data_IF_080075569975
#
_entry.id   IF_080075569975
#
_cell.length_a   1.000
_cell.length_b   1.000
_cell.length_c   1.000
_cell.angle_alpha   90.00
_cell.angle_beta   90.00
_cell.angle_gamma   90.00
#
_symmetry.space_group_name_H-M   'P 1'
#
loop_
_entity.id
_entity.type
_entity.pdbx_description
1 polymer ?
#
# COMPACT_ATOMS: atom_id res chain seq x y z
N UNK A 1 -31.35 -16.10 -56.10
CA UNK A 1 -30.00 -14.86 -55.39
C UNK A 1 -31.04 -14.06 -53.98
N UNK A 2 -31.78 -14.10 -54.14
CA UNK A 2 -32.87 -13.36 -52.83
C UNK A 2 -32.66 -14.13 -51.28
N UNK A 3 -32.97 -15.40 -51.51
CA UNK A 3 -32.80 -16.17 -50.82
C UNK A 3 -31.54 -16.19 -49.81
N UNK A 4 -30.38 -16.04 -50.76
CA UNK A 4 -28.76 -16.28 -50.46
C UNK A 4 -28.30 -14.32 -49.58
N UNK A 5 -28.89 -13.51 -50.01
CA UNK A 5 -28.97 -12.09 -49.98
C UNK A 5 -29.76 -11.75 -47.99
N UNK A 6 -31.07 -12.63 -48.07
CA UNK A 6 -32.18 -12.62 -47.12
C UNK A 6 -31.12 -13.30 -45.49
N UNK A 7 -30.19 -14.36 -46.34
CA UNK A 7 -29.64 -15.13 -45.16
C UNK A 7 -28.53 -14.88 -44.41
N UNK A 8 -27.72 -14.18 -45.15
CA UNK A 8 -26.69 -13.26 -44.80
C UNK A 8 -27.48 -12.15 -44.22
N UNK A 9 -27.93 -11.29 -44.22
CA UNK A 9 -28.69 -10.21 -43.31
C UNK A 9 -29.09 -10.82 -42.46
N UNK A 10 -29.30 -11.89 -41.97
CA UNK A 10 -29.83 -12.45 -40.77
C UNK A 10 -28.92 -12.78 -39.75
N UNK A 11 -27.71 -13.38 -40.31
CA UNK A 11 -26.61 -13.66 -39.65
C UNK A 11 -25.59 -12.50 -39.25
N UNK A 12 -25.88 -11.50 -40.39
CA UNK A 12 -24.98 -10.10 -39.38
C UNK A 12 -26.08 -9.91 -38.78
N UNK A 13 -27.38 -9.45 -38.68
CA UNK A 13 -28.20 -9.24 -37.60
C UNK A 13 -27.92 -10.11 -35.97
N UNK A 14 -27.71 -11.33 -36.46
CA UNK A 14 -27.57 -12.10 -34.95
C UNK A 14 -25.79 -12.31 -34.44
N UNK A 15 -24.73 -11.85 -35.15
CA UNK A 15 -23.84 -11.50 -35.03
C UNK A 15 -23.58 -10.09 -34.11
N UNK A 16 -24.26 -8.82 -34.74
CA UNK A 16 -24.60 -7.78 -34.25
C UNK A 16 -25.33 -7.74 -32.99
N UNK A 17 -25.95 -8.98 -32.24
CA UNK A 17 -26.93 -8.89 -31.59
C UNK A 17 -25.93 -9.69 -30.15
N UNK A 18 -24.77 -10.61 -31.03
CA UNK A 18 -23.79 -11.25 -29.98
C UNK A 18 -23.17 -10.02 -29.66
N UNK A 19 -22.42 -9.25 -30.28
CA UNK A 19 -21.58 -8.32 -30.28
C UNK A 19 -22.04 -7.00 -29.42
N UNK A 20 -23.49 -6.88 -28.92
CA UNK A 20 -24.18 -6.11 -28.66
C UNK A 20 -24.37 -6.29 -27.04
N UNK A 21 -24.78 -7.91 -26.52
CA UNK A 21 -24.71 -8.51 -25.48
C UNK A 21 -23.46 -8.44 -24.81
N UNK A 22 -22.24 -9.06 -25.39
CA UNK A 22 -20.99 -8.93 -24.81
C UNK A 22 -20.48 -7.45 -24.72
N UNK A 23 -20.72 -6.41 -25.94
CA UNK A 23 -20.65 -4.99 -24.77
C UNK A 23 -21.26 -4.72 -23.75
N UNK A 24 -22.51 -4.99 -23.59
CA UNK A 24 -23.34 -4.76 -22.41
C UNK A 24 -22.68 -5.57 -21.39
N UNK A 25 -22.38 -6.85 -21.43
CA UNK A 25 -21.84 -7.49 -20.46
C UNK A 25 -20.63 -7.08 -20.06
N UNK A 26 -19.39 -6.90 -20.54
CA UNK A 26 -18.81 -6.17 -20.42
C UNK A 26 -18.79 -4.86 -19.91
N UNK A 27 -19.84 -3.96 -19.99
CA UNK A 27 -20.12 -2.28 -19.36
C UNK A 27 -20.61 -3.24 -18.20
N UNK A 28 -21.12 -3.58 -17.56
CA UNK A 28 -22.27 -4.11 -16.22
C UNK A 28 -21.13 -5.05 -15.37
N UNK A 29 -19.78 -5.87 -15.99
CA UNK A 29 -19.09 -6.58 -15.14
C UNK A 29 -18.17 -5.76 -14.27
N UNK A 30 -17.48 -4.87 -15.50
CA UNK A 30 -16.37 -4.07 -15.78
C UNK A 30 -16.33 -2.93 -13.81
N UNK A 31 -17.72 -2.34 -13.92
CA UNK A 31 -17.99 -1.36 -12.37
C UNK A 31 -18.08 -2.00 -11.23
N UNK A 32 -18.42 -3.71 -11.36
CA UNK A 32 -19.46 -4.34 -10.29
C UNK A 32 -17.84 -4.77 -10.07
N UNK A 33 -16.52 -5.26 -10.96
CA UNK A 33 -15.44 -5.83 -10.38
C UNK A 33 -14.52 -4.81 -9.69
N UNK A 34 -14.69 -3.78 -10.61
CA UNK A 34 -14.13 -2.48 -10.08
C UNK A 34 -14.23 -2.29 -7.97
N UNK A 35 -15.72 -2.47 -7.60
CA UNK A 35 -16.37 -2.14 -6.63
C UNK A 35 -16.20 -3.08 -5.81
N UNK A 36 -16.06 -4.55 -6.01
CA UNK A 36 -15.68 -5.23 -5.24
C UNK A 36 -14.72 -5.53 -4.80
N UNK A 37 -13.25 -4.94 -5.87
CA UNK A 37 -11.76 -4.88 -5.53
C UNK A 37 -11.60 -3.64 -4.82
N UNK A 38 -12.50 -2.66 -5.05
CA UNK A 38 -12.49 -1.33 -3.85
C UNK A 38 -13.18 -1.53 -2.77
N UNK A 39 -13.80 -2.75 -2.15
CA UNK A 39 -14.29 -3.27 -0.97
C UNK A 39 -15.28 -2.68 -1.04
N UNK A 40 -16.23 -2.17 -1.89
CA UNK A 40 -17.71 -1.52 -1.63
C UNK A 40 -18.81 -2.27 -0.82
N UNK A 41 -17.73 -3.65 -1.20
CA UNK A 41 -19.45 -4.41 -0.42
C UNK A 41 -18.79 -5.13 1.00
N UNK A 42 -17.33 -4.97 0.86
CA UNK A 42 -16.80 -5.70 2.41
C UNK A 42 -17.19 -5.71 3.75
N UNK A 43 -17.68 -6.52 4.49
CA UNK A 43 -18.78 -6.04 5.48
C UNK A 43 -17.54 -4.99 6.62
N UNK A 44 -16.43 -4.94 6.43
CA UNK A 44 -15.51 -4.27 7.23
C UNK A 44 -15.48 -2.96 6.93
N UNK A 45 -16.25 -2.39 5.58
CA UNK A 45 -15.97 -1.06 5.43
C UNK A 45 -17.46 -0.42 5.60
N UNK A 46 -18.13 -0.77 6.65
CA UNK A 46 -19.30 -0.38 6.95
C UNK A 46 -18.66 0.79 7.75
N UNK A 47 -19.80 1.85 7.74
CA UNK A 47 -19.65 2.87 8.24
C UNK A 47 -19.19 3.01 9.97
N UNK A 48 -19.51 2.43 10.94
CA UNK A 48 -19.21 1.85 12.25
C UNK A 48 -17.47 1.85 12.23
N UNK A 49 -16.95 1.81 11.02
CA UNK A 49 -15.60 1.37 10.91
C UNK A 49 -14.66 2.56 10.74
N UNK A 50 -15.48 3.78 9.91
CA UNK A 50 -14.50 4.83 9.13
C UNK A 50 -13.60 5.43 10.37
N UNK A 51 -12.92 6.45 9.58
CA UNK A 51 -12.24 7.72 10.40
C UNK A 51 -13.32 8.50 10.95
N UNK A 52 -13.80 9.03 10.53
CA UNK A 52 -15.14 9.93 11.20
C UNK A 52 -15.58 9.57 12.24
N UNK A 53 -16.02 7.87 12.80
CA UNK A 53 -16.43 6.91 13.74
C UNK A 53 -15.57 6.63 14.53
N UNK A 54 -14.12 7.05 14.83
CA UNK A 54 -13.21 6.71 15.46
C UNK A 54 -13.02 7.65 16.11
N UNK A 55 -13.00 7.15 17.59
CA UNK A 55 -12.42 7.81 19.02
C UNK A 55 -11.42 8.22 18.76
N UNK A 56 -11.25 9.48 19.11
CA UNK A 56 -9.95 9.82 19.59
C UNK A 56 -9.50 9.61 20.72
N UNK A 57 -7.97 9.21 20.86
CA UNK A 57 -7.40 8.56 22.33
C UNK A 57 -7.09 10.41 23.12
N UNK A 58 -8.01 10.00 24.46
CA UNK A 58 -7.35 11.68 25.26
C UNK A 58 -5.90 11.50 25.67
N UNK A 59 -5.66 10.48 25.43
CA UNK A 59 -3.82 11.09 25.61
C UNK A 59 -3.17 9.88 24.51
N UNK A 60 -2.09 10.39 23.81
CA UNK A 60 -1.17 9.42 23.43
C UNK A 60 0.24 10.38 23.18
N UNK A 61 1.19 9.61 23.31
CA UNK A 61 2.99 9.97 23.20
C UNK A 61 3.15 10.04 21.57
N UNK A 62 2.03 10.25 20.64
CA UNK A 62 2.43 10.70 19.54
C UNK A 62 1.47 11.65 19.11
N UNK A 63 1.10 12.36 19.96
CA UNK A 63 0.11 13.57 19.48
C UNK A 63 1.01 14.85 18.92
N UNK A 64 0.69 15.30 17.89
CA UNK A 64 1.51 16.40 17.65
C UNK A 64 2.71 16.53 16.80
N UNK A 65 3.06 14.82 16.78
CA UNK A 65 3.83 14.58 15.85
C UNK A 65 4.08 14.72 14.15
N UNK A 66 4.31 14.88 13.12
CA UNK A 66 4.48 15.21 12.04
C UNK A 66 5.29 13.49 11.02
N UNK A 67 4.67 13.19 10.60
CA UNK A 67 4.92 11.77 9.91
C UNK A 67 4.68 11.96 8.61
N UNK A 68 5.56 11.11 7.88
CA UNK A 68 5.41 11.58 6.28
C UNK A 68 5.21 9.81 6.34
N UNK A 69 4.27 9.57 5.31
CA UNK A 69 3.88 8.28 4.80
C UNK A 69 4.04 8.32 3.33
N UNK A 70 4.86 7.28 2.90
CA UNK A 70 5.65 7.07 0.90
C UNK A 70 4.68 5.51 1.09
N UNK A 71 3.65 5.41 -0.24
CA UNK A 71 3.56 3.75 -0.35
C UNK A 71 2.58 3.93 -1.70
N UNK A 72 2.00 2.84 -1.66
CA UNK A 72 0.91 2.64 -2.72
C UNK A 72 -0.52 2.41 -2.94
N UNK A 73 -1.29 1.45 -3.18
CA UNK A 73 -2.55 0.92 -2.52
C UNK A 73 -2.95 0.92 -1.08
N UNK A 74 -1.69 0.17 -0.22
CA UNK A 74 -2.09 -0.56 0.64
C UNK A 74 -1.92 1.18 1.78
N UNK A 75 -0.79 1.78 1.44
CA UNK A 75 -1.09 3.55 2.34
C UNK A 75 -1.61 4.06 1.70
N UNK A 76 -2.21 4.65 1.05
CA UNK A 76 -3.29 5.11 0.53
C UNK A 76 -4.70 4.30 0.97
N UNK A 77 -4.63 3.08 1.15
CA UNK A 77 -6.31 2.73 2.03
C UNK A 77 -7.37 2.57 0.74
N UNK A 78 -6.85 2.13 -0.97
CA UNK A 78 -7.61 1.94 -2.27
C UNK A 78 -8.82 0.96 -1.86
N UNK A 79 -8.89 0.12 -0.92
CA UNK A 79 -9.50 -0.83 -0.44
C UNK A 79 -10.80 -0.56 0.55
N UNK A 80 -10.59 0.63 1.07
CA UNK A 80 -11.27 1.09 2.42
C UNK A 80 -11.66 2.77 2.18
N UNK A 81 -11.41 3.23 1.32
CA UNK A 81 -12.51 4.46 0.51
C UNK A 81 -11.53 5.11 0.86
N UNK A 82 -10.07 4.83 0.46
CA UNK A 82 -9.26 5.92 0.91
C UNK A 82 -8.91 6.83 2.49
N UNK A 83 -9.37 5.47 3.38
CA UNK A 83 -9.04 5.77 5.04
C UNK A 83 -7.69 4.27 4.93
N UNK A 84 -6.79 4.83 5.88
CA UNK A 84 -5.10 3.63 6.06
C UNK A 84 -5.29 3.95 7.67
N UNK A 85 -4.00 3.34 8.22
CA UNK A 85 -3.31 3.61 9.10
C UNK A 85 -3.47 4.65 9.59
N UNK A 86 -2.96 5.29 8.19
CA UNK A 86 -2.43 6.71 8.60
C UNK A 86 -3.32 7.72 8.80
N UNK A 87 -4.57 7.53 8.43
CA UNK A 87 -5.64 8.43 8.77
C UNK A 87 -6.35 8.26 9.91
N UNK A 88 -5.96 6.96 10.50
CA UNK A 88 -6.98 6.19 11.85
C UNK A 88 -5.85 7.19 12.81
N UNK A 89 -4.22 6.89 12.63
CA UNK A 89 -3.18 7.40 13.85
C UNK A 89 -3.76 8.93 13.80
N UNK A 90 -4.19 9.49 12.44
CA UNK A 90 -4.20 11.32 12.74
C UNK A 90 -5.32 11.33 13.65
N UNK A 91 -6.41 10.40 13.43
CA UNK A 91 -7.61 10.41 14.24
C UNK A 91 -7.68 10.43 15.50
N UNK A 92 -6.85 8.86 15.87
CA UNK A 92 -6.84 8.50 17.41
C UNK A 92 -5.68 9.32 17.83
N UNK A 93 -4.80 9.30 17.81
CA UNK A 93 -3.41 9.62 18.22
C UNK A 93 -3.30 11.70 17.85
N UNK A 94 -3.64 12.03 16.89
CA UNK A 94 -3.27 12.67 16.74
C UNK A 94 -2.14 13.77 15.98
N UNK A 95 -1.83 13.14 15.29
CA UNK A 95 -0.30 13.36 14.60
C UNK A 95 -0.87 14.03 12.98
N UNK A 96 0.22 14.83 13.22
CA UNK A 96 0.34 15.12 11.49
C UNK A 96 0.70 14.53 10.29
N UNK A 97 -0.23 13.72 9.58
CA UNK A 97 -0.21 12.90 8.45
C UNK A 97 0.22 13.75 7.26
N UNK A 98 1.36 13.42 6.70
CA UNK A 98 2.07 13.76 5.51
C UNK A 98 1.88 12.90 4.38
N UNK A 99 0.71 12.34 3.74
CA UNK A 99 0.19 11.06 3.31
C UNK A 99 0.67 11.21 1.58
N UNK A 100 1.77 10.58 1.20
CA UNK A 100 2.46 10.32 -0.19
C UNK A 100 2.18 9.27 -0.96
N UNK A 101 0.88 8.61 -1.31
CA UNK A 101 0.22 7.72 -1.53
C UNK A 101 -0.26 7.25 -2.85
N UNK A 102 0.35 6.29 -3.55
CA UNK A 102 -0.64 6.43 -5.15
C UNK A 102 -0.60 4.98 -5.41
N UNK A 103 -2.18 4.96 -5.52
CA UNK A 103 -2.19 2.95 -6.20
C UNK A 103 -1.89 2.64 -7.30
N UNK A 104 -0.81 1.22 -7.14
CA UNK A 104 -0.39 0.67 -8.69
C UNK A 104 1.15 1.32 -8.45
N UNK A 105 1.84 1.90 -7.84
CA UNK A 105 3.27 2.86 -8.11
C UNK A 105 3.92 1.66 -7.40
N UNK A 106 5.54 1.70 -7.80
CA UNK A 106 6.23 0.38 -7.40
C UNK A 106 7.58 1.57 -6.56
N UNK A 107 8.18 0.93 -5.53
CA UNK A 107 9.32 1.35 -4.89
C UNK A 107 10.48 1.45 -5.93
N UNK A 108 10.46 0.32 -6.93
CA UNK A 108 11.74 1.00 -7.77
C UNK A 108 11.24 1.86 -8.82
N UNK A 109 12.49 2.98 -9.39
CA UNK A 109 12.24 3.96 -9.52
C UNK A 109 11.82 4.02 -11.32
N UNK A 110 10.80 3.66 -11.63
CA UNK A 110 10.09 3.40 -12.73
C UNK A 110 8.29 4.17 -13.00
N UNK A 111 8.04 4.49 -13.85
CA UNK A 111 6.94 4.72 -14.37
C UNK A 111 5.62 3.94 -14.94
N UNK A 112 4.93 3.66 -14.28
CA UNK A 112 3.64 2.58 -14.11
C UNK A 112 3.14 2.90 -14.57
N UNK A 113 2.03 2.43 -15.84
CA UNK A 113 1.02 3.12 -16.06
C UNK A 113 0.52 4.66 -15.78
N UNK A 114 1.78 5.77 -16.22
CA UNK A 114 1.72 7.09 -16.51
C UNK A 114 1.71 7.46 -14.97
N UNK A 115 2.38 6.78 -13.96
CA UNK A 115 2.19 7.30 -12.59
C UNK A 115 3.43 7.21 -12.05
N UNK A 116 4.05 7.89 -11.14
CA UNK A 116 4.84 7.75 -10.81
C UNK A 116 5.71 7.33 -9.22
N UNK A 117 7.40 6.42 -9.45
CA UNK A 117 7.44 5.97 -8.63
C UNK A 117 7.38 6.34 -6.73
N UNK A 118 7.70 5.20 -6.17
CA UNK A 118 7.18 6.12 -4.48
C UNK A 118 9.16 7.59 -4.36
N UNK A 119 9.98 6.90 -4.99
CA UNK A 119 11.25 7.72 -5.18
C UNK A 119 11.02 9.24 -5.78
N UNK A 120 10.69 8.35 -7.18
CA UNK A 120 10.07 10.15 -7.79
C UNK A 120 9.08 11.09 -6.92
N UNK A 121 8.18 10.61 -6.47
CA UNK A 121 7.21 11.00 -5.74
C UNK A 121 7.64 12.10 -4.21
N UNK A 122 8.83 11.12 -3.78
CA UNK A 122 8.77 11.71 -2.49
C UNK A 122 9.80 12.94 -2.97
N UNK A 123 10.13 13.13 -3.48
CA UNK A 123 11.30 14.60 -4.22
C UNK A 123 10.62 15.63 -4.02
N UNK A 124 8.74 14.92 -4.58
CA UNK A 124 7.75 16.32 -4.53
C UNK A 124 7.43 16.73 -3.24
N UNK A 125 7.80 16.03 -2.59
CA UNK A 125 7.67 16.39 -0.82
C UNK A 125 8.23 18.08 -0.07
N UNK A 126 7.31 18.21 0.56
CA UNK A 126 8.39 20.00 0.99
C UNK A 126 8.98 19.16 2.25
N UNK A 127 10.23 19.87 1.78
CA UNK A 127 11.52 19.44 1.62
C UNK A 127 11.89 20.08 3.28
N UNK A 128 10.96 21.31 3.65
CA UNK A 128 10.95 22.08 5.01
C UNK A 128 9.89 21.70 6.33
N UNK A 129 9.61 20.45 5.75
CA UNK A 129 8.55 19.71 6.79
C UNK A 129 10.20 19.33 8.42
N UNK A 130 9.72 19.58 9.47
CA UNK A 130 10.08 19.40 10.50
C UNK A 130 9.56 17.51 10.79
N UNK A 131 10.05 16.63 10.14
CA UNK A 131 9.37 15.20 10.13
C UNK A 131 9.95 14.22 10.92
N UNK A 132 8.91 13.50 12.56
CA UNK A 132 9.52 12.97 13.33
C UNK A 132 9.89 11.82 12.96
N UNK A 133 9.10 10.96 11.74
CA UNK A 133 9.48 10.16 11.10
C UNK A 133 8.97 9.76 9.80
N UNK A 134 9.68 9.36 8.71
CA UNK A 134 9.00 8.45 7.29
C UNK A 134 9.07 7.12 7.73
N UNK A 135 7.43 6.70 7.50
CA UNK A 135 6.76 5.65 7.18
C UNK A 135 6.86 4.96 5.68
N UNK A 136 7.65 4.03 5.10
CA UNK A 136 7.40 3.46 3.72
C UNK A 136 7.03 2.23 3.86
N UNK A 137 6.54 2.09 2.66
CA UNK A 137 5.62 0.99 2.43
C UNK A 137 6.68 0.21 1.73
N UNK A 138 6.99 -0.74 2.66
CA UNK A 138 7.49 -2.56 1.23
C UNK A 138 6.72 -2.57 0.24
N UNK A 139 7.13 -2.50 -0.78
CA UNK A 139 6.26 -2.34 -2.07
C UNK A 139 5.55 -4.06 -2.26
N UNK A 140 4.28 -3.95 -2.65
CA UNK A 140 3.52 -5.33 -2.72
C UNK A 140 3.22 -5.39 -4.49
N UNK A 141 3.88 -4.23 -5.30
CA UNK A 141 3.18 -4.14 -6.47
C UNK A 141 4.71 -4.59 -7.18
N UNK A 142 5.89 -4.48 -6.22
CA UNK A 142 7.07 -4.84 -7.37
C UNK A 142 7.64 -6.45 -7.39
N UNK A 143 6.96 -6.81 -5.52
CA UNK A 143 6.46 -8.27 -6.00
C UNK A 143 5.68 -8.82 -6.77
N UNK A 144 4.39 -8.34 -6.62
CA UNK A 144 3.30 -8.82 -8.29
C UNK A 144 4.42 -8.92 -9.48
N UNK A 145 5.15 -7.50 -9.85
CA UNK A 145 5.66 -7.43 -10.99
C UNK A 145 6.97 -7.88 -11.06
N UNK A 146 7.58 -8.32 -10.44
CA UNK A 146 8.15 -9.58 -9.83
C UNK A 146 9.87 -8.65 -10.23
N UNK A 147 9.66 -7.55 -9.93
CA UNK A 147 11.33 -6.13 -9.97
C UNK A 147 12.42 -6.95 -9.47
N UNK A 148 13.12 -7.06 -10.40
CA UNK A 148 14.90 -7.08 -9.62
C UNK A 148 14.88 -6.64 -8.41
N UNK A 149 15.37 -8.08 -7.29
CA UNK A 149 15.51 -7.92 -6.08
C UNK A 149 17.00 -6.73 -5.94
N UNK A 150 17.80 -6.84 -6.50
CA UNK A 150 18.92 -6.56 -5.85
C UNK A 150 20.02 -7.20 -5.16
N UNK A 151 21.12 -6.77 -4.68
CA UNK A 151 21.65 -7.06 -3.38
C UNK A 151 22.04 -5.52 -2.64
N UNK A 152 22.13 -6.21 -1.19
CA UNK A 152 22.54 -4.83 -0.26
C UNK A 152 23.43 -4.17 -0.59
N UNK A 153 23.69 -2.51 -0.91
CA UNK A 153 25.51 -2.15 -1.10
C UNK A 153 26.16 -2.19 0.33
N UNK A 154 27.03 -1.61 -0.01
CA UNK A 154 27.97 -1.67 0.74
C UNK A 154 28.39 -0.25 1.17
N UNK A 155 27.88 0.71 -0.08
CA UNK A 155 27.77 2.36 0.37
C UNK A 155 26.73 2.59 1.00
N UNK A 156 27.18 3.54 1.55
CA UNK A 156 25.78 4.33 2.16
C UNK A 156 25.43 5.99 1.40
N UNK A 157 26.10 5.93 0.07
CA UNK A 157 26.43 7.15 -0.84
C UNK A 157 24.88 6.99 -1.44
N UNK A 158 24.03 7.62 -1.93
CA UNK A 158 23.00 7.78 -2.53
C UNK A 158 22.91 7.76 -3.87
N UNK A 159 24.11 7.89 -4.57
CA UNK A 159 24.35 7.85 -5.51
C UNK A 159 24.80 6.72 -6.33
N UNK A 160 25.41 5.66 -5.02
CA UNK A 160 25.79 4.05 -5.46
C UNK A 160 24.35 3.43 -5.52
N UNK A 161 23.52 3.81 -5.56
CA UNK A 161 22.29 2.76 -5.46
C UNK A 161 21.45 2.73 -6.48
N UNK A 162 21.35 1.42 -7.30
CA UNK A 162 20.53 0.85 -8.19
C UNK A 162 19.10 0.74 -7.87
N UNK A 163 18.78 2.09 -8.37
CA UNK A 163 17.30 2.33 -8.22
C UNK A 163 16.36 1.54 -8.86
N UNK A 164 16.95 0.67 -9.78
CA UNK A 164 16.08 -0.16 -10.94
C UNK A 164 15.93 -1.77 -10.22
N UNK A 165 16.47 -2.18 -8.63
CA UNK A 165 16.76 -2.98 -7.73
C UNK A 165 15.25 -2.67 -6.89
N UNK A 166 15.06 -3.33 -6.17
CA UNK A 166 14.41 -3.54 -4.53
C UNK A 166 15.15 -3.02 -3.61
N UNK A 167 16.50 -3.40 -3.50
CA UNK A 167 17.58 -3.01 -2.46
C UNK A 167 17.99 -1.71 -2.72
N UNK A 168 18.36 -1.30 -4.26
CA UNK A 168 18.95 0.06 -3.76
C UNK A 168 17.71 1.17 -4.06
N UNK A 169 16.98 0.48 -4.50
CA UNK A 169 15.19 1.39 -4.32
C UNK A 169 15.17 1.93 -2.42
N UNK A 170 15.25 0.60 -1.75
CA UNK A 170 14.95 1.14 -0.37
C UNK A 170 16.30 1.78 0.24
N UNK A 171 17.33 1.39 0.10
CA UNK A 171 18.63 2.40 0.12
C UNK A 171 18.81 3.81 0.07
N UNK A 172 17.95 4.07 -1.39
CA UNK A 172 17.58 5.06 -1.47
C UNK A 172 16.76 6.17 -0.91
N UNK A 173 15.84 5.27 -0.54
CA UNK A 173 14.62 6.08 0.17
C UNK A 173 15.15 6.67 1.63
N UNK A 174 15.99 5.71 1.82
CA UNK A 174 16.93 5.87 3.71
C UNK A 174 17.44 7.00 3.25
N UNK A 175 18.60 6.84 2.68
CA UNK A 175 19.79 8.22 2.16
C UNK A 175 19.19 9.27 2.09
N UNK A 176 18.06 9.37 1.34
CA UNK A 176 17.21 10.09 1.27
C UNK A 176 16.40 11.21 2.05
N UNK A 177 16.28 10.36 2.34
CA UNK A 177 15.34 10.67 4.06
C UNK A 177 15.96 11.28 4.90
N UNK A 178 17.20 10.67 5.29
CA UNK A 178 18.03 11.06 6.30
C UNK A 178 18.96 12.85 5.94
N UNK A 179 19.02 13.12 4.84
CA UNK A 179 19.74 13.68 3.60
C UNK A 179 18.75 14.98 3.85
N UNK A 180 17.74 15.02 3.66
CA UNK A 180 16.22 15.54 3.84
C UNK A 180 15.75 16.49 4.31
N UNK A 181 15.03 15.40 5.72
CA UNK A 181 14.37 15.47 6.69
C UNK A 181 15.24 15.24 7.81
N UNK A 182 16.54 14.72 8.03
CA UNK A 182 17.21 14.56 9.17
C UNK A 182 16.29 13.39 10.13
N UNK A 183 15.51 12.20 10.00
CA UNK A 183 14.31 11.81 10.45
C UNK A 183 14.81 10.41 10.10
N UNK A 184 14.02 9.29 11.77
CA UNK A 184 14.33 8.27 11.71
C UNK A 184 13.42 7.46 10.09
N UNK A 185 13.53 6.71 9.66
CA UNK A 185 13.20 5.65 8.65
C UNK A 185 13.12 4.80 8.76
N UNK A 186 11.16 4.49 9.05
CA UNK A 186 10.80 3.18 9.38
C UNK A 186 10.05 2.50 8.04
N UNK A 187 10.20 1.11 7.83
CA UNK A 187 9.61 0.48 6.86
C UNK A 187 8.50 -0.21 7.38
N UNK A 188 7.19 -0.57 6.45
CA UNK A 188 5.92 -1.75 7.04
C UNK A 188 6.41 -2.79 6.05
N UNK A 189 5.64 -4.47 6.03
CA UNK A 189 5.69 -4.33 5.80
C UNK A 189 3.83 -5.13 5.48
N UNK A 190 3.77 -5.69 4.86
CA UNK A 190 1.92 -6.51 4.68
C UNK A 190 1.94 -7.42 5.25
N UNK A 191 0.85 -7.87 5.96
CA UNK A 191 0.46 -9.23 6.75
C UNK A 191 0.75 -10.61 5.41
N UNK A 192 0.97 -11.48 6.25
CA UNK A 192 1.18 -13.03 4.84
C UNK A 192 0.38 -13.10 3.99
N UNK A 193 0.36 -13.46 2.94
CA UNK A 193 -0.03 -14.00 1.94
C UNK A 193 0.65 -14.60 0.80
N UNK A 194 0.02 -15.26 0.20
CA UNK A 194 0.63 -16.34 -1.02
C UNK A 194 1.84 -15.34 -1.94
N UNK A 195 3.01 -15.07 -1.59
CA UNK A 195 4.15 -14.76 -2.49
C UNK A 195 5.44 -14.98 -1.91
N UNK A 196 6.09 -15.97 -2.96
CA UNK A 196 7.26 -16.64 -2.62
C UNK A 196 8.24 -14.78 -2.82
N UNK A 197 7.93 -13.74 -3.69
CA UNK A 197 8.88 -13.02 -4.08
C UNK A 197 8.46 -11.65 -2.94
N UNK A 198 7.57 -11.83 -2.43
CA UNK A 198 7.27 -11.26 -1.29
C UNK A 198 7.73 -10.86 -0.31
N UNK A 199 8.09 -12.54 0.19
CA UNK A 199 9.42 -13.12 1.40
C UNK A 199 10.16 -13.00 0.87
N UNK A 200 11.01 -12.91 -0.28
CA UNK A 200 12.52 -12.57 -0.45
C UNK A 200 12.79 -10.88 -0.12
N UNK A 201 11.41 -10.29 -0.70
CA UNK A 201 11.69 -8.68 -0.67
C UNK A 201 11.69 -8.62 1.32
N UNK A 202 11.01 -9.18 1.77
CA UNK A 202 11.01 -8.94 3.29
C UNK A 202 12.09 -9.20 4.07
N UNK A 203 12.77 -10.58 3.61
CA UNK A 203 14.23 -10.81 4.12
C UNK A 203 15.33 -9.89 3.35
N UNK A 204 15.28 -9.32 2.09
CA UNK A 204 15.98 -8.19 1.80
C UNK A 204 15.80 -6.99 2.69
N UNK A 205 14.89 -6.31 2.91
CA UNK A 205 14.57 -5.44 3.85
C UNK A 205 14.61 -5.22 5.70
N UNK A 206 14.86 -6.85 5.84
CA UNK A 206 15.82 -7.06 7.03
C UNK A 206 17.06 -6.84 7.10
N UNK A 207 17.73 -7.24 6.45
CA UNK A 207 19.09 -6.70 6.19
C UNK A 207 19.85 -6.11 5.34
N UNK A 208 18.89 -4.73 4.93
CA UNK A 208 19.18 -3.30 5.53
C UNK A 208 18.77 -2.95 6.74
N UNK A 209 18.09 -3.30 7.23
CA UNK A 209 17.77 -2.94 8.89
C UNK A 209 18.80 -2.99 9.45
N UNK A 210 19.40 -4.16 9.13
CA UNK A 210 21.00 -4.66 9.99
C UNK A 210 22.16 -3.40 10.05
N UNK A 211 22.31 -2.86 8.48
CA UNK A 211 23.27 -1.89 7.40
C UNK A 211 22.82 -0.90 7.82
N UNK A 212 21.53 -0.52 8.05
CA UNK A 212 21.26 1.39 8.11
C UNK A 212 20.65 1.72 9.90
N UNK A 213 19.99 0.38 10.24
CA UNK A 213 19.95 0.88 12.30
C UNK A 213 18.11 1.74 11.77
N UNK A 214 17.93 0.81 10.80
CA UNK A 214 16.15 1.61 10.33
C UNK A 214 15.15 1.13 11.33
N UNK A 215 13.59 1.21 11.28
CA UNK A 215 13.00 0.56 11.63
C UNK A 215 12.16 0.07 10.89
N UNK A 216 11.68 -1.20 11.55
CA UNK A 216 11.08 -2.31 10.51
C UNK A 216 9.63 -2.49 11.63
N UNK A 217 8.37 -2.51 11.35
CA UNK A 217 7.12 -2.77 11.21
C UNK A 217 6.54 -4.32 10.29
N UNK A 218 7.00 -5.09 11.28
CA UNK A 218 7.37 -6.30 10.56
C UNK A 218 5.86 -7.07 10.46
N UNK A 219 4.56 -6.67 9.94
CA UNK A 219 3.66 -7.71 10.42
C UNK A 219 3.74 -8.74 8.97
N UNK A 220 4.89 -9.08 8.14
CA UNK A 220 4.93 -10.69 7.62
C UNK A 220 5.23 -11.39 8.64
N UNK A 221 6.37 -11.47 9.39
CA UNK A 221 6.56 -12.34 10.33
C UNK A 221 5.90 -12.42 11.78
N UNK A 222 4.95 -11.38 11.59
CA UNK A 222 4.17 -11.32 13.32
C UNK A 222 3.46 -12.61 13.22
N UNK A 223 3.28 -13.21 14.37
CA UNK A 223 2.90 -14.61 14.19
C UNK A 223 1.56 -14.32 15.09
N UNK A 224 1.30 -13.32 15.40
CA UNK A 224 0.16 -12.66 16.73
C UNK A 224 -0.55 -12.73 15.49
N UNK A 225 -0.65 -11.69 14.28
CA UNK A 225 -1.27 -10.64 13.61
C UNK A 225 -1.88 -12.10 12.53
N UNK A 226 -0.91 -12.66 12.04
CA UNK A 226 -1.33 -13.53 11.10
C UNK A 226 -1.77 -15.09 11.46
N UNK A 227 -2.01 -15.29 13.28
CA UNK A 227 -2.73 -16.08 14.11
C UNK A 227 -4.39 -15.92 13.76
N UNK A 228 -4.92 -14.34 12.92
CA UNK A 228 -6.18 -14.65 13.41
C UNK A 228 -7.41 -15.12 12.37
N UNK A 229 -8.32 -15.23 12.90
CA UNK A 229 -9.37 -16.13 13.00
C UNK A 229 -10.11 -16.25 11.20
N UNK A 230 -10.09 -17.14 10.71
CA UNK A 230 -11.00 -16.74 9.50
C UNK A 230 -12.01 -16.15 9.56
N UNK A 231 -12.96 -15.92 10.50
CA UNK A 231 -14.04 -15.02 10.54
C UNK A 231 -13.52 -13.28 10.70
N UNK A 232 -12.63 -12.79 11.55
CA UNK A 232 -12.05 -11.69 11.54
C UNK A 232 -10.75 -11.52 10.44
N UNK A 233 -10.43 -12.62 9.71
CA UNK A 233 -9.35 -12.45 8.20
C UNK A 233 -10.64 -11.58 7.15
N UNK A 234 -11.47 -12.31 7.02
CA UNK A 234 -12.61 -11.87 6.17
C UNK A 234 -13.82 -10.13 6.86
N UNK A 235 -13.56 -9.94 7.52
CA UNK A 235 -13.89 -8.54 8.21
C UNK A 235 -12.42 -7.73 7.74
N UNK A 236 -11.50 -8.12 8.08
CA UNK A 236 -10.22 -7.24 8.33
C UNK A 236 -9.39 -7.46 6.97
N UNK A 237 -10.14 -7.92 5.79
CA UNK A 237 -9.73 -7.88 4.83
C UNK A 237 -10.11 -8.17 3.36
N UNK A 238 -10.02 -7.40 2.39
CA UNK A 238 -10.84 -7.55 1.00
C UNK A 238 -10.82 -8.14 0.28
N UNK A 239 -8.84 -8.36 0.22
CA UNK A 239 -8.30 -9.20 -0.45
C UNK A 239 -6.75 -9.84 0.28
N UNK A 240 -6.10 -10.43 -0.66
CA UNK A 240 -4.94 -11.13 0.16
C UNK A 240 -4.11 -9.99 0.47
N UNK A 241 -3.95 -8.51 0.20
CA UNK A 241 -2.91 -7.97 0.67
C UNK A 241 -4.16 -6.05 0.45
N UNK A 242 -5.05 -6.03 0.20
CA UNK A 242 -5.55 -4.83 1.00
C UNK A 242 -6.57 -4.91 1.95
N UNK A 243 -6.36 -4.31 3.68
CA UNK A 243 -6.94 -4.67 4.31
C UNK A 243 -8.54 -3.41 3.93
N UNK A 244 -9.77 -3.80 5.34
CA UNK A 244 -10.90 -2.86 5.07
C UNK A 244 -10.49 -1.86 6.45
N UNK A 245 -11.55 -1.06 5.80
CA UNK A 245 -11.50 -0.14 7.48
C UNK A 245 -11.43 -0.68 8.68
N UNK A 246 -12.16 -2.19 8.79
CA UNK A 246 -12.14 -2.24 9.73
C UNK A 246 -10.61 -3.00 10.53
N UNK A 247 -9.99 -3.10 9.06
CA UNK A 247 -8.97 -4.57 9.08
C UNK A 247 -7.63 -3.41 9.73
N UNK A 248 -7.91 -1.42 9.16
CA UNK A 248 -6.60 -1.07 9.29
C UNK A 248 -7.15 -0.65 10.89
N UNK A 249 -8.33 -0.37 11.40
CA UNK A 249 -8.88 0.28 12.64
C UNK A 249 -8.44 -0.85 13.50
N UNK A 250 -8.73 -1.73 13.71
CA UNK A 250 -8.83 -2.82 15.12
C UNK A 250 -7.24 -3.71 14.77
N UNK A 251 -6.73 -3.71 13.35
CA UNK A 251 -5.80 -4.90 13.38
C UNK A 251 -4.59 -4.36 13.42
N UNK A 252 -4.16 -3.72 12.35
CA UNK A 252 -3.16 -2.71 11.67
C UNK A 252 -2.75 -1.33 12.62
N UNK A 253 -3.51 -0.42 13.18
CA UNK A 253 -3.24 0.65 13.41
C UNK A 253 -2.96 0.30 15.22
N UNK A 254 -3.39 -0.45 15.79
CA UNK A 254 -2.78 -0.43 16.92
C UNK A 254 -1.01 -1.04 17.11
N UNK A 255 -0.92 -1.98 15.81
CA UNK A 255 0.54 -2.78 16.13
C UNK A 255 1.64 -1.24 15.53
N UNK A 256 1.53 -0.45 14.98
CA UNK A 256 2.06 1.22 14.22
C UNK A 256 1.67 1.72 15.71
N UNK A 257 0.70 2.06 16.07
CA UNK A 257 0.83 2.77 17.50
C UNK A 257 1.88 2.49 18.38
N UNK A 258 2.07 0.94 18.60
CA UNK A 258 2.78 0.18 19.71
C UNK A 258 3.82 0.87 19.34
N UNK A 259 4.88 0.32 18.15
CA UNK A 259 5.66 0.53 17.61
C UNK A 259 5.97 1.71 17.69
N UNK A 260 5.27 2.94 17.17
CA UNK A 260 5.90 4.26 17.03
C UNK A 260 6.11 4.43 18.36
N UNK A 261 5.11 4.85 19.56
CA UNK A 261 5.63 4.59 20.71
C UNK A 261 6.42 4.56 21.40
N UNK A 262 6.52 3.21 21.25
CA UNK A 262 8.27 2.53 21.63
C UNK A 262 9.47 3.26 20.90
N UNK A 263 9.33 3.34 19.61
CA UNK A 263 10.83 3.78 18.48
C UNK A 263 10.94 5.32 18.61
N UNK A 264 9.80 5.92 18.78
CA UNK A 264 10.11 7.64 18.89
C UNK A 264 10.20 8.05 20.70
N UNK A 265 10.45 7.31 21.48
CA UNK A 265 10.33 7.17 22.48
C UNK A 265 12.08 7.74 22.96
N UNK A 266 12.87 7.10 22.32
CA UNK A 266 14.11 7.15 22.48
C UNK A 266 15.47 8.71 21.76
#
# INVERSE_FOLDING_TARGET
MEKKAKNNLTKGRIILYILLAVILFIAIQTPITIAISNGKFAAGNKDQYTVANTPALADSPLRGKTIIFLGSSVTYGSASGGESFADYMAKRDGIVAVKEAVSGTTLVDETVWGKESYIARMKTIDTTIDADALICQLSTNDATMKKPLGAVSESFNMEDFDTQTVAGAIEYVIAYSKETWDCPVIFYTGTKYDSEQYGQMVALLLQIQEKWGIGVIDLWNNEEMNAVSEADYKLYMVNGIHPSKAGYREWWTPVFEEYLEGFLAE
#
